data_IF_131920399991
#
_entry.id   IF_131920399991
#
_cell.length_a   1.000
_cell.length_b   1.000
_cell.length_c   1.000
_cell.angle_alpha   90.00
_cell.angle_beta   90.00
_cell.angle_gamma   90.00
#
_symmetry.space_group_name_H-M   'P 1'
#
loop_
_entity.id
_entity.type
_entity.pdbx_description
1 polymer ?
#
# COMPACT_ATOMS: atom_id res chain seq x y z
N UNK A 1 12.27 -44.85 -34.73
CA UNK A 1 11.34 -45.41 -33.43
C UNK A 1 12.00 -45.64 -32.27
N UNK A 2 10.89 -44.62 -30.84
CA UNK A 2 9.40 -43.63 -31.25
C UNK A 2 9.29 -43.46 -30.14
N UNK A 3 8.73 -41.96 -30.32
CA UNK A 3 7.92 -40.80 -29.12
C UNK A 3 6.83 -42.04 -28.28
N UNK A 4 7.14 -41.47 -26.65
CA UNK A 4 6.01 -40.98 -26.21
C UNK A 4 5.97 -40.58 -25.14
N UNK A 5 4.71 -39.65 -25.22
CA UNK A 5 4.62 -38.46 -24.55
C UNK A 5 3.32 -39.12 -23.29
N UNK A 6 3.77 -38.10 -22.47
CA UNK A 6 2.06 -38.10 -21.28
C UNK A 6 2.80 -37.52 -20.01
N UNK A 7 2.67 -36.61 -19.47
CA UNK A 7 1.74 -35.52 -18.61
C UNK A 7 0.72 -36.39 -18.13
N UNK A 8 0.73 -36.08 -16.74
CA UNK A 8 -0.52 -35.88 -16.08
C UNK A 8 -0.13 -35.44 -14.55
N UNK A 9 -0.51 -34.28 -13.99
CA UNK A 9 -1.04 -33.33 -12.79
C UNK A 9 -1.58 -34.21 -11.94
N UNK A 10 -0.98 -35.14 -10.73
CA UNK A 10 -2.00 -35.17 -9.55
C UNK A 10 -1.59 -34.66 -8.33
N UNK A 11 -2.32 -33.66 -8.10
CA UNK A 11 -2.19 -33.31 -6.66
C UNK A 11 -3.43 -34.15 -5.71
N UNK A 12 -2.85 -34.77 -4.18
CA UNK A 12 -3.32 -34.61 -2.97
C UNK A 12 -3.21 -35.27 -2.39
N UNK A 13 -2.99 -34.57 -0.78
CA UNK A 13 -3.13 -35.62 0.69
C UNK A 13 -2.19 -36.35 0.79
N UNK A 14 -1.35 -35.75 1.79
CA UNK A 14 -1.44 -36.10 2.98
C UNK A 14 -1.94 -35.35 4.46
N UNK A 15 -2.77 -36.39 5.16
CA UNK A 15 -3.70 -36.02 6.56
C UNK A 15 -2.48 -36.35 7.31
N UNK A 16 -1.89 -35.41 8.14
CA UNK A 16 -1.44 -35.59 9.43
C UNK A 16 -2.81 -34.52 10.58
N UNK A 17 -3.29 -35.33 10.95
CA UNK A 17 -4.22 -35.18 12.04
C UNK A 17 -3.64 -35.35 13.37
N UNK A 18 -3.38 -34.79 14.24
CA UNK A 18 -2.75 -34.32 15.66
C UNK A 18 -4.17 -33.53 16.12
N UNK A 19 -4.79 -34.47 16.55
CA UNK A 19 -5.65 -33.75 17.79
C UNK A 19 -5.06 -33.04 19.15
N UNK A 20 -4.70 -32.04 19.18
CA UNK A 20 -4.15 -31.78 20.97
C UNK A 20 -5.14 -30.81 21.11
N UNK A 21 -6.24 -31.37 22.29
CA UNK A 21 -7.21 -30.11 22.37
C UNK A 21 -6.39 -29.06 23.60
N UNK A 22 -6.90 -27.66 23.49
CA UNK A 22 -6.96 -26.78 24.21
C UNK A 22 -8.34 -25.74 24.12
N UNK A 23 -8.89 -26.11 24.40
CA UNK A 23 -9.91 -24.97 24.95
C UNK A 23 -9.95 -24.20 25.54
N UNK A 24 -8.99 -22.78 24.64
CA UNK A 24 -8.55 -21.24 24.95
C UNK A 24 -9.79 -20.40 23.79
N UNK A 25 -10.61 -20.44 23.69
CA UNK A 25 -11.22 -19.69 22.83
C UNK A 25 -11.17 -18.39 23.39
N UNK A 26 -10.06 -17.63 23.04
CA UNK A 26 -10.18 -16.22 23.45
C UNK A 26 -11.17 -16.04 22.51
N UNK A 27 -11.80 -14.92 22.40
CA UNK A 27 -11.98 -13.79 21.18
C UNK A 27 -11.14 -13.33 20.59
N UNK A 28 -10.86 -13.65 19.66
CA UNK A 28 -9.91 -12.89 18.19
C UNK A 28 -10.91 -11.75 18.40
N UNK A 29 -10.92 -10.73 19.04
CA UNK A 29 -11.74 -9.02 18.73
C UNK A 29 -10.92 -9.18 17.09
N UNK A 30 -12.04 -9.62 16.07
CA UNK A 30 -11.71 -9.56 15.13
C UNK A 30 -11.15 -7.96 14.48
N UNK A 31 -9.32 -7.87 14.23
CA UNK A 31 -9.18 -6.58 13.92
C UNK A 31 -10.17 -6.93 12.33
N UNK A 32 -10.71 -5.63 12.37
CA UNK A 32 -11.47 -5.33 11.27
C UNK A 32 -10.24 -5.08 10.49
N UNK A 33 -9.89 -6.15 9.34
CA UNK A 33 -9.16 -5.48 8.18
C UNK A 33 -9.84 -4.44 7.07
N UNK A 34 -9.15 -3.49 7.62
CA UNK A 34 -9.92 -2.35 6.39
C UNK A 34 -9.94 -2.50 5.15
N UNK A 35 -11.36 -2.08 4.82
CA UNK A 35 -11.53 -2.90 3.49
C UNK A 35 -9.95 -1.80 2.41
N UNK A 36 -9.68 -3.33 1.73
CA UNK A 36 -8.63 -2.87 0.99
C UNK A 36 -9.43 -2.31 -0.10
N UNK A 37 -8.59 -1.45 -0.58
CA UNK A 37 -9.47 -0.57 -2.03
C UNK A 37 -8.97 -1.36 -2.96
N UNK A 38 -10.14 -2.57 -3.92
CA UNK A 38 -9.63 -3.03 -5.15
C UNK A 38 -8.46 -2.20 -6.25
N UNK A 39 -7.62 -2.43 -6.48
CA UNK A 39 -6.41 -1.69 -7.44
C UNK A 39 -7.54 -1.33 -9.16
N UNK A 40 -7.62 -0.63 -9.27
CA UNK A 40 -8.10 -0.42 -10.32
C UNK A 40 -7.46 -1.47 -11.55
N UNK A 41 -8.16 -2.00 -12.80
CA UNK A 41 -7.08 -3.13 -13.82
C UNK A 41 -6.12 -2.47 -14.06
N UNK A 42 -5.16 -3.82 -14.24
CA UNK A 42 -3.44 -3.49 -14.13
C UNK A 42 -2.64 -2.77 -13.38
N UNK A 43 -3.21 -1.82 -12.81
CA UNK A 43 -2.34 -1.48 -11.29
C UNK A 43 -2.40 -2.13 -10.35
N UNK A 44 -1.28 -2.49 -8.99
CA UNK A 44 -1.20 -3.23 -8.17
C UNK A 44 0.60 -2.70 -7.59
N UNK A 45 0.35 -2.62 -6.22
CA UNK A 45 1.46 -1.88 -5.50
C UNK A 45 1.85 -2.95 -4.01
N UNK A 46 2.67 -3.12 -3.89
CA UNK A 46 3.23 -3.37 -2.61
C UNK A 46 3.96 -2.39 -1.75
N UNK A 47 3.03 -2.21 -0.39
CA UNK A 47 4.59 -1.79 0.47
C UNK A 47 5.87 -2.15 0.55
N UNK A 48 7.09 -1.42 0.40
CA UNK A 48 8.52 -1.86 0.91
C UNK A 48 9.41 -1.27 2.13
N UNK A 49 8.68 -0.15 2.01
CA UNK A 49 9.08 0.72 3.43
C UNK A 49 8.60 2.35 3.54
N UNK A 50 8.85 2.38 4.88
CA UNK A 50 8.36 3.92 5.19
C UNK A 50 9.44 4.44 6.07
N UNK A 51 9.79 5.89 5.91
CA UNK A 51 10.86 6.68 6.99
C UNK A 51 10.29 6.79 8.14
N UNK A 52 8.86 6.93 8.58
CA UNK A 52 8.68 7.28 9.98
C UNK A 52 7.50 6.72 9.84
N UNK A 53 6.94 5.88 10.87
CA UNK A 53 5.80 5.04 11.27
C UNK A 53 5.36 6.00 12.77
N UNK A 54 5.92 6.72 13.32
CA UNK A 54 5.60 7.57 14.43
C UNK A 54 6.05 8.68 14.90
N UNK A 55 5.84 9.82 14.85
CA UNK A 55 6.43 11.12 14.77
C UNK A 55 6.09 12.06 16.20
N UNK A 56 6.64 13.18 16.43
CA UNK A 56 6.05 14.14 17.55
C UNK A 56 6.54 15.29 17.35
N UNK A 57 5.72 16.15 16.89
CA UNK A 57 5.55 17.39 16.46
C UNK A 57 5.36 18.49 17.05
N UNK A 58 6.25 20.09 17.24
CA UNK A 58 5.66 20.66 17.81
C UNK A 58 4.79 21.61 17.19
N UNK A 59 3.96 23.15 17.70
CA UNK A 59 3.36 23.70 16.72
C UNK A 59 4.34 24.43 15.80
N UNK A 60 4.45 24.97 14.46
CA UNK A 60 4.73 25.08 13.56
C UNK A 60 6.05 24.53 13.23
N UNK A 61 6.22 23.31 13.50
CA UNK A 61 7.38 22.13 13.18
C UNK A 61 7.01 21.87 11.69
N UNK A 62 7.98 21.44 10.96
CA UNK A 62 7.82 20.70 9.40
C UNK A 62 8.27 19.86 9.16
N UNK A 63 8.17 18.58 8.74
CA UNK A 63 8.67 17.32 8.77
C UNK A 63 8.60 16.91 7.07
N UNK A 64 9.87 16.35 6.85
CA UNK A 64 9.54 15.16 5.57
C UNK A 64 9.17 13.92 6.01
N UNK A 65 8.06 13.49 4.88
CA UNK A 65 7.85 12.55 4.99
C UNK A 65 8.32 11.39 3.56
N UNK A 66 8.28 10.35 3.84
CA UNK A 66 8.72 9.60 2.27
C UNK A 66 7.93 7.66 2.75
N UNK A 67 7.49 6.89 1.52
CA UNK A 67 6.99 5.86 1.46
C UNK A 67 7.42 5.26 0.31
N UNK A 68 7.81 3.65 0.63
CA UNK A 68 8.35 3.33 -0.89
C UNK A 68 7.39 2.08 -1.29
N UNK A 69 6.96 2.34 -2.56
CA UNK A 69 6.02 1.08 -2.91
C UNK A 69 6.70 0.30 -4.16
N UNK A 70 6.59 -0.89 -4.46
CA UNK A 70 6.79 -1.49 -5.79
C UNK A 70 5.54 -1.73 -6.02
N UNK A 71 5.80 -1.51 -7.34
CA UNK A 71 5.21 -1.82 -8.59
C UNK A 71 4.73 -2.76 -9.05
N UNK A 72 3.65 -3.89 -8.43
CA UNK A 72 3.74 -5.27 -8.78
C UNK A 72 2.30 -5.81 -10.05
N UNK A 73 1.94 -4.44 -10.26
CA UNK A 73 1.09 -4.59 -11.52
C UNK A 73 1.92 -4.99 -12.53
N UNK A 74 0.65 -4.79 -13.70
CA UNK A 74 1.34 -4.59 -15.19
C UNK A 74 1.32 -3.44 -16.14
N UNK A 75 0.62 -2.83 -14.99
CA UNK A 75 0.65 -1.25 -15.91
C UNK A 75 1.86 -0.25 -15.15
N UNK A 76 2.85 0.42 -16.40
CA UNK A 76 3.74 1.45 -15.73
C UNK A 76 3.00 2.49 -15.36
N UNK A 77 3.42 3.16 -14.23
CA UNK A 77 3.30 4.06 -13.60
C UNK A 77 4.22 5.42 -14.64
N UNK A 78 3.57 6.60 -15.01
CA UNK A 78 4.15 8.08 -15.84
C UNK A 78 3.56 9.18 -15.31
N UNK A 79 4.16 9.52 -14.39
CA UNK A 79 4.38 11.03 -13.92
C UNK A 79 3.44 11.94 -15.26
N UNK A 80 2.59 13.23 -14.79
CA UNK A 80 2.10 13.80 -15.26
C UNK A 80 1.05 13.00 -16.64
N UNK A 81 0.81 11.89 -16.53
CA UNK A 81 -0.07 10.55 -17.72
C UNK A 81 -1.57 10.17 -16.96
N UNK A 82 -2.10 9.52 -17.95
CA UNK A 82 -3.30 8.78 -17.16
C UNK A 82 -2.96 7.82 -16.69
N UNK A 83 -1.91 7.08 -16.48
CA UNK A 83 -1.29 6.35 -15.71
C UNK A 83 -0.34 6.12 -14.32
N UNK A 84 -0.43 8.03 -14.05
CA UNK A 84 0.31 8.52 -12.71
C UNK A 84 -0.68 7.66 -12.01
N UNK A 85 0.56 6.80 -10.86
CA UNK A 85 -0.20 7.02 -9.36
C UNK A 85 0.25 7.89 -8.73
N UNK A 86 -0.73 8.52 -7.60
CA UNK A 86 -0.57 8.74 -6.59
C UNK A 86 -0.53 8.69 -5.06
N UNK A 87 -0.22 8.49 -4.17
CA UNK A 87 -0.25 8.74 -2.48
C UNK A 87 -1.74 9.57 -2.13
N UNK A 88 -2.72 8.82 -2.02
CA UNK A 88 -3.93 8.76 -1.69
C UNK A 88 -3.74 8.78 0.13
N UNK A 89 -5.05 9.62 0.75
CA UNK A 89 -5.23 9.32 1.99
C UNK A 89 -6.08 8.15 1.89
N UNK A 90 -5.78 7.39 3.03
CA UNK A 90 -6.35 6.30 3.47
C UNK A 90 -6.99 6.61 5.37
N UNK A 91 -8.11 6.90 5.31
CA UNK A 91 -8.78 6.13 6.66
C UNK A 91 -9.31 4.85 6.83
N UNK A 92 -9.64 4.59 8.00
CA UNK A 92 -10.71 3.04 8.10
C UNK A 92 -11.85 3.20 7.66
N UNK A 93 -12.66 4.23 7.50
CA UNK A 93 -13.85 3.91 6.56
C UNK A 93 -13.84 3.99 5.25
N UNK A 94 -12.71 4.84 4.51
CA UNK A 94 -12.31 5.13 2.78
C UNK A 94 -10.96 5.00 2.42
N UNK A 95 -10.38 5.50 1.20
CA UNK A 95 -9.90 5.98 0.40
C UNK A 95 -9.88 6.86 -0.54
N UNK A 96 -8.77 7.61 -0.67
CA UNK A 96 -9.10 9.17 -1.17
C UNK A 96 -9.93 10.36 -0.84
N UNK A 97 -10.36 10.38 0.22
CA UNK A 97 -11.26 11.67 1.06
C UNK A 97 -10.21 12.84 1.15
N UNK A 98 -10.67 13.69 1.83
CA UNK A 98 -9.88 14.20 2.29
C UNK A 98 -9.34 14.38 3.69
N UNK A 99 -7.89 14.89 3.92
CA UNK A 99 -7.52 14.46 5.22
C UNK A 99 -8.23 15.28 6.09
N UNK A 100 -8.20 14.24 7.10
CA UNK A 100 -8.69 15.19 8.83
C UNK A 100 -7.39 15.70 9.25
N UNK A 101 -6.27 16.07 9.05
CA UNK A 101 -5.44 17.18 8.96
C UNK A 101 -4.99 18.12 8.07
N UNK A 102 -5.75 18.47 7.30
CA UNK A 102 -5.59 19.22 5.83
C UNK A 102 -5.00 20.51 6.62
N UNK A 103 -4.89 21.73 7.39
CA UNK A 103 -4.50 21.90 7.88
C UNK A 103 -2.95 21.87 8.07
N UNK A 104 -2.42 20.44 7.94
CA UNK A 104 -0.97 20.21 7.58
C UNK A 104 -0.59 20.09 6.44
N UNK A 105 -1.07 20.56 5.61
CA UNK A 105 -0.53 20.18 4.42
C UNK A 105 0.53 21.45 3.81
N UNK A 106 1.64 21.30 3.43
CA UNK A 106 2.72 21.44 3.31
C UNK A 106 2.99 21.46 1.39
N UNK A 107 2.30 21.29 0.70
CA UNK A 107 2.62 21.53 -0.79
C UNK A 107 2.40 19.99 -1.28
N UNK A 108 0.78 19.82 -0.71
CA UNK A 108 0.15 18.52 -0.86
C UNK A 108 -0.60 18.75 -2.44
N UNK A 109 -0.42 17.79 -2.84
CA UNK A 109 -1.00 17.71 -4.74
C UNK A 109 -2.83 18.36 -4.41
N UNK A 110 -3.30 17.63 -3.49
CA UNK A 110 -4.36 18.39 -3.02
C UNK A 110 -4.93 17.96 -1.88
N UNK A 111 -6.56 18.25 -1.14
CA UNK A 111 -6.85 17.76 0.54
C UNK A 111 -6.70 16.22 0.53
N UNK A 112 -6.90 15.07 -0.82
CA UNK A 112 -7.14 13.94 -0.58
C UNK A 112 -5.48 13.71 -1.36
N UNK A 113 -4.74 14.04 -1.89
CA UNK A 113 -3.31 13.13 -2.38
C UNK A 113 -2.48 14.28 -2.00
N UNK A 114 -1.67 13.01 -1.34
CA UNK A 114 0.25 13.68 -0.67
C UNK A 114 0.70 13.98 -1.89
N UNK A 115 1.00 13.49 -2.83
CA UNK A 115 2.08 12.83 -3.48
C UNK A 115 1.65 12.67 -4.72
N UNK A 116 2.81 12.44 -5.74
CA UNK A 116 3.18 11.53 -7.11
C UNK A 116 4.65 10.69 -6.95
N UNK A 117 4.89 9.70 -7.86
CA UNK A 117 6.24 8.99 -7.29
C UNK A 117 7.00 10.27 -7.79
N UNK A 118 8.10 10.37 -7.02
CA UNK A 118 9.48 11.17 -7.25
C UNK A 118 9.96 10.22 -8.80
N UNK A 119 9.86 9.52 -9.10
CA UNK A 119 10.51 8.80 -10.87
C UNK A 119 9.38 9.37 -11.84
N UNK A 120 9.64 9.87 -12.91
CA UNK A 120 9.01 9.96 -13.84
C UNK A 120 8.44 8.73 -14.29
N UNK A 121 8.88 7.26 -14.24
CA UNK A 121 8.92 6.17 -14.83
C UNK A 121 9.04 5.15 -14.12
N UNK A 122 7.71 4.24 -13.48
CA UNK A 122 8.04 3.12 -12.79
C UNK A 122 7.21 1.85 -13.87
N UNK A 123 8.00 1.11 -14.00
CA UNK A 123 7.84 -0.15 -14.88
C UNK A 123 7.30 -1.10 -13.67
N UNK A 124 6.57 -2.07 -13.92
CA UNK A 124 6.42 -3.32 -13.29
C UNK A 124 7.80 -4.05 -12.71
N UNK A 125 8.14 -4.14 -11.29
CA UNK A 125 8.67 -4.60 -10.45
C UNK A 125 9.78 -3.65 -10.06
N UNK A 126 9.70 -1.98 -10.25
CA UNK A 126 10.99 -0.83 -9.73
C UNK A 126 9.78 -0.57 -8.70
N UNK A 127 10.61 0.51 -8.07
CA UNK A 127 10.63 0.83 -6.54
C UNK A 127 9.87 2.16 -6.82
N UNK A 128 8.88 2.76 -6.51
CA UNK A 128 8.70 4.36 -6.22
C UNK A 128 8.72 4.92 -4.64
N UNK A 129 8.79 6.11 -4.95
CA UNK A 129 9.38 6.94 -3.74
C UNK A 129 8.16 8.02 -3.95
N UNK A 130 7.39 8.28 -3.11
CA UNK A 130 6.54 9.45 -2.81
C UNK A 130 6.61 10.38 -1.29
N UNK A 131 7.03 11.36 -1.75
CA UNK A 131 7.77 12.16 -0.77
C UNK A 131 6.53 13.36 -0.57
N UNK A 132 6.23 13.72 0.77
CA UNK A 132 5.54 14.43 1.32
C UNK A 132 5.85 15.70 2.70
N UNK A 133 5.47 16.85 2.62
CA UNK A 133 5.96 17.52 3.59
C UNK A 133 4.59 17.39 4.32
N UNK A 134 4.64 17.95 5.70
CA UNK A 134 3.93 18.43 6.96
C UNK A 134 4.11 19.81 7.24
N UNK A 135 3.44 20.43 7.92
CA UNK A 135 3.74 21.21 8.87
C UNK A 135 2.77 21.60 9.95
N UNK A 136 2.65 21.65 11.50
CA UNK A 136 1.98 21.80 12.21
C UNK A 136 1.80 22.97 12.42
N UNK A 137 0.27 23.94 12.40
CA UNK A 137 -0.12 24.33 12.42
C UNK A 137 0.44 25.39 14.25
N UNK A 138 0.49 26.73 14.21
CA UNK A 138 1.15 27.48 14.93
C UNK A 138 0.46 27.77 16.10
N UNK A 139 -0.98 27.32 16.01
CA UNK A 139 -2.05 28.29 16.99
C UNK A 139 -2.34 29.47 16.33
#
# INVERSE_FOLDING_TARGET
MGSRRSRWLVAALTLALIAEQLPARLPLLGAAIPPQASAAGGFDAALVGESVNRITLQPGQSQQNAIIFQNTGTTTWLAGSATQVDFAVCVPAACDVASPNAAWNSGWLSPSRYATASESTVTPGQLANFVWNITVPAG
#
